data_IF_333836187306
#
_entry.id   IF_333836187306
#
_cell.length_a   1.000
_cell.length_b   1.000
_cell.length_c   1.000
_cell.angle_alpha   90.00
_cell.angle_beta   90.00
_cell.angle_gamma   90.00
#
_symmetry.space_group_name_H-M   'P 1'
#
loop_
_entity.id
_entity.type
_entity.pdbx_description
1 polymer ?
#
# COMPACT_ATOMS: atom_id res chain seq x y z
N UNK A 1 -1.82 1.93 -13.29
CA UNK A 1 -0.57 0.76 -12.86
C UNK A 1 -0.45 1.70 -11.35
N UNK A 2 -0.10 0.98 -10.44
CA UNK A 2 0.21 1.59 -9.20
C UNK A 2 1.14 2.25 -9.19
N UNK A 3 2.21 2.07 -9.81
CA UNK A 3 3.55 3.13 -9.34
C UNK A 3 3.81 3.09 -10.67
N UNK A 4 4.89 4.85 -11.05
CA UNK A 4 5.82 5.28 -12.25
C UNK A 4 6.65 4.39 -11.97
N UNK A 5 7.56 4.30 -13.69
CA UNK A 5 8.55 3.54 -13.73
C UNK A 5 9.35 4.55 -13.01
N UNK A 6 10.48 3.31 -12.22
CA UNK A 6 11.65 3.75 -11.69
C UNK A 6 12.63 4.37 -12.22
N UNK A 7 13.14 5.58 -12.12
CA UNK A 7 14.36 6.02 -12.26
C UNK A 7 15.84 5.86 -12.18
N UNK A 8 16.40 5.33 -11.64
CA UNK A 8 17.47 4.59 -11.20
C UNK A 8 17.43 3.38 -10.64
N UNK A 9 18.22 2.10 -10.55
CA UNK A 9 18.23 1.21 -9.40
C UNK A 9 18.18 1.32 -8.24
N UNK A 10 18.44 2.59 -7.48
CA UNK A 10 17.79 2.71 -5.90
C UNK A 10 16.46 2.95 -6.25
N UNK A 11 15.76 3.75 -7.02
CA UNK A 11 14.58 3.92 -7.03
C UNK A 11 13.96 2.52 -7.31
N UNK A 12 14.38 1.99 -7.91
CA UNK A 12 13.54 0.58 -8.28
C UNK A 12 13.72 -0.04 -7.23
N UNK A 13 14.86 -0.59 -6.73
CA UNK A 13 14.89 -1.42 -5.17
C UNK A 13 13.88 -0.70 -3.75
N UNK A 14 13.83 0.57 -3.69
CA UNK A 14 12.96 1.28 -2.94
C UNK A 14 11.58 1.40 -3.25
N UNK A 15 11.00 1.61 -4.41
CA UNK A 15 9.73 1.18 -4.98
C UNK A 15 9.27 -0.22 -4.57
N UNK A 16 10.35 -1.18 -5.10
CA UNK A 16 10.44 -2.69 -4.69
C UNK A 16 9.21 -3.43 -3.29
N UNK A 17 10.54 -2.16 -1.92
CA UNK A 17 10.20 -2.88 -1.23
C UNK A 17 8.86 -1.70 -0.65
N UNK A 18 8.96 -0.83 -1.04
CA UNK A 18 7.68 0.14 -0.52
C UNK A 18 6.41 -0.85 -0.82
N UNK A 19 6.33 -1.17 -2.33
CA UNK A 19 5.28 -2.11 -2.76
C UNK A 19 4.94 -3.38 -1.94
N UNK A 20 6.10 -4.47 -1.51
CA UNK A 20 5.58 -5.02 -0.49
C UNK A 20 5.47 -4.77 0.77
N UNK A 21 6.32 -3.99 1.53
CA UNK A 21 5.62 -2.94 3.03
C UNK A 21 4.17 -2.51 2.42
N UNK A 22 3.89 -2.17 1.57
CA UNK A 22 1.89 -1.93 1.67
C UNK A 22 1.41 -2.65 1.09
N UNK A 23 1.78 -4.22 0.76
CA UNK A 23 1.40 -5.48 0.59
C UNK A 23 0.59 -6.15 1.85
N UNK A 24 1.06 -5.41 3.10
CA UNK A 24 1.43 -5.59 4.07
C UNK A 24 2.66 -7.16 5.04
N UNK A 25 3.57 -6.84 3.90
CA UNK A 25 4.73 -8.00 4.27
C UNK A 25 5.71 -6.72 5.33
N UNK A 26 6.61 -7.60 5.98
CA UNK A 26 7.76 -7.27 6.22
C UNK A 26 8.98 -6.96 5.34
N UNK A 27 9.31 -5.95 5.44
CA UNK A 27 10.35 -6.09 3.84
C UNK A 27 11.29 -4.81 4.61
N UNK A 28 12.34 -5.32 3.98
CA UNK A 28 14.00 -4.17 4.09
C UNK A 28 14.57 -4.09 2.90
N UNK A 29 15.06 -3.50 2.66
CA UNK A 29 16.03 -2.80 1.68
C UNK A 29 17.72 -3.23 2.35
N UNK A 30 18.40 -3.62 1.57
CA UNK A 30 19.82 -4.52 1.34
C UNK A 30 20.06 -5.21 2.80
N UNK A 31 18.83 -5.94 3.42
CA UNK A 31 18.96 -6.86 4.31
C UNK A 31 20.31 -7.74 4.32
N UNK A 32 21.32 -7.66 5.23
CA UNK A 32 22.79 -8.55 5.84
C UNK A 32 21.75 -10.02 5.93
N UNK A 33 21.62 -10.99 5.43
CA UNK A 33 21.54 -12.07 5.89
C UNK A 33 22.74 -13.51 5.58
N UNK A 34 22.38 -14.36 6.42
CA UNK A 34 23.51 -15.22 6.85
C UNK A 34 23.13 -16.17 5.82
N UNK A 35 24.13 -16.76 4.81
CA UNK A 35 23.96 -18.01 4.13
C UNK A 35 24.79 -18.91 4.44
N UNK A 36 25.20 -20.07 3.48
CA UNK A 36 25.68 -21.22 3.93
C UNK A 36 27.49 -20.97 4.11
N UNK A 37 27.97 -19.82 2.62
CA UNK A 37 29.15 -19.62 2.62
C UNK A 37 29.61 -17.91 3.38
N UNK A 38 28.85 -17.70 4.14
CA UNK A 38 28.85 -16.66 4.76
C UNK A 38 28.37 -14.93 4.81
N UNK A 39 27.94 -14.08 4.42
CA UNK A 39 26.76 -13.04 4.60
C UNK A 39 26.91 -12.34 3.37
N UNK A 40 25.64 -12.09 3.02
CA UNK A 40 25.48 -10.89 1.96
C UNK A 40 24.18 -10.05 2.30
N UNK A 41 24.30 -9.02 0.85
CA UNK A 41 23.13 -8.28 1.37
C UNK A 41 22.07 -9.16 0.35
N UNK A 42 21.25 -8.80 0.66
CA UNK A 42 19.68 -8.91 -0.69
C UNK A 42 19.05 -7.35 -1.13
N UNK A 43 19.00 -7.04 -2.17
CA UNK A 43 18.23 -5.81 -2.57
C UNK A 43 17.04 -5.36 -1.85
N UNK A 44 16.26 -6.23 -1.66
CA UNK A 44 14.74 -6.44 -0.66
C UNK A 44 14.80 -8.10 -0.47
N UNK A 45 14.24 -7.59 0.82
CA UNK A 45 13.92 -8.85 2.05
C UNK A 45 12.52 -8.85 1.83
N UNK A 46 11.71 -9.54 1.98
CA UNK A 46 10.34 -9.28 2.48
C UNK A 46 9.82 -10.78 2.82
N UNK A 47 9.35 -10.94 3.88
CA UNK A 47 8.54 -11.95 4.84
C UNK A 47 7.03 -11.74 5.04
N UNK A 48 6.12 -12.02 4.17
CA UNK A 48 4.35 -12.46 4.00
C UNK A 48 4.20 -13.28 5.43
N UNK A 49 3.85 -12.62 6.16
CA UNK A 49 3.79 -13.17 7.65
C UNK A 49 2.15 -13.46 7.71
N UNK A 50 1.41 -12.54 6.68
CA UNK A 50 -0.20 -13.04 6.63
C UNK A 50 -0.08 -14.79 5.89
N UNK A 51 0.70 -15.46 5.47
CA UNK A 51 0.49 -16.72 5.33
C UNK A 51 1.15 -17.94 6.03
N UNK A 52 0.36 -19.09 6.48
CA UNK A 52 0.51 -20.22 7.26
C UNK A 52 0.89 -20.89 6.58
N UNK A 53 2.40 -21.82 5.72
CA UNK A 53 3.72 -21.33 6.42
C UNK A 53 3.57 -19.81 5.86
N UNK A 54 5.05 -19.41 6.31
CA UNK A 54 5.26 -17.58 6.34
C UNK A 54 5.95 -17.75 4.75
N UNK A 55 5.93 -16.74 4.42
CA UNK A 55 6.51 -16.74 2.83
C UNK A 55 7.16 -15.91 2.95
N UNK A 56 9.31 -16.38 2.47
CA UNK A 56 9.95 -15.54 2.52
C UNK A 56 9.96 -15.18 0.72
N UNK A 57 10.21 -13.97 0.73
CA UNK A 57 10.70 -13.54 -0.73
C UNK A 57 12.22 -12.92 -0.68
N UNK A 58 12.78 -12.97 -1.74
CA UNK A 58 14.21 -12.14 -2.29
C UNK A 58 13.96 -11.44 -3.34
N UNK A 59 13.90 -10.28 -3.42
CA UNK A 59 14.26 -9.23 -4.84
C UNK A 59 15.60 -8.90 -5.14
N UNK A 60 16.03 -9.49 -6.34
CA UNK A 60 17.28 -8.77 -6.66
C UNK A 60 16.84 -7.40 -7.92
N UNK A 61 17.26 -6.24 -8.06
CA UNK A 61 16.76 -5.06 -9.03
C UNK A 61 17.77 -4.91 -9.66
N UNK A 62 17.88 -5.14 -10.61
CA UNK A 62 18.34 -4.52 -12.22
C UNK A 62 18.23 -3.88 -13.21
N UNK A 63 18.40 -2.39 -12.83
CA UNK A 63 18.25 -1.48 -13.88
C UNK A 63 18.80 -0.81 -15.28
N UNK A 64 18.84 -2.00 -15.75
CA UNK A 64 19.88 -1.99 -16.83
C UNK A 64 19.68 -2.01 -18.30
N UNK A 65 19.59 -1.05 -19.12
CA UNK A 65 19.47 -0.84 -19.98
C UNK A 65 19.17 -1.83 -21.34
N UNK A 66 20.37 -3.11 -20.98
CA UNK A 66 20.56 -4.21 -21.30
C UNK A 66 19.87 -5.40 -21.12
N UNK A 67 19.61 -6.59 -21.53
CA UNK A 67 19.07 -7.33 -21.05
C UNK A 67 20.17 -8.68 -19.76
N UNK A 68 19.40 -8.58 -18.80
CA UNK A 68 20.28 -9.18 -17.77
C UNK A 68 20.36 -10.74 -18.48
N UNK A 69 22.00 -11.06 -17.93
CA UNK A 69 22.68 -11.79 -18.26
C UNK A 69 22.17 -13.35 -17.46
N UNK A 70 22.67 -14.69 -17.84
CA UNK A 70 22.09 -15.75 -17.16
C UNK A 70 23.28 -15.63 -15.93
N UNK A 71 24.54 -15.33 -15.52
CA UNK A 71 25.42 -15.59 -14.35
C UNK A 71 24.49 -14.80 -13.48
N UNK A 72 23.89 -13.44 -13.65
CA UNK A 72 23.73 -12.50 -12.69
C UNK A 72 22.33 -13.67 -11.95
N UNK A 73 21.24 -14.32 -12.93
CA UNK A 73 20.58 -15.34 -12.35
C UNK A 73 20.75 -16.53 -11.91
N UNK A 74 21.89 -16.92 -12.45
CA UNK A 74 22.11 -18.12 -11.43
C UNK A 74 22.71 -17.59 -10.22
N UNK A 75 23.53 -16.57 -9.83
CA UNK A 75 24.52 -15.59 -8.85
C UNK A 75 22.67 -15.65 -7.47
N UNK A 76 22.08 -15.28 -8.21
CA UNK A 76 20.73 -14.68 -7.31
C UNK A 76 20.12 -16.44 -6.98
N UNK A 77 19.87 -17.11 -7.84
CA UNK A 77 19.42 -18.62 -7.33
C UNK A 77 19.96 -19.29 -6.62
N UNK A 78 21.55 -19.13 -6.34
CA UNK A 78 22.31 -19.70 -5.26
C UNK A 78 22.11 -18.99 -4.08
N UNK A 79 21.78 -17.81 -4.23
CA UNK A 79 21.48 -16.96 -2.84
C UNK A 79 20.54 -17.42 -1.98
N UNK A 80 19.10 -17.55 -3.26
CA UNK A 80 17.86 -18.23 -2.55
C UNK A 80 18.04 -19.60 -1.73
N UNK A 81 18.92 -20.65 -2.73
CA UNK A 81 18.91 -21.79 -2.47
C UNK A 81 19.64 -21.87 -0.95
N UNK A 82 20.51 -20.74 -1.17
CA UNK A 82 21.74 -21.21 0.08
C UNK A 82 20.74 -20.53 1.66
N UNK A 83 19.67 -19.51 1.55
CA UNK A 83 18.90 -19.35 2.28
C UNK A 83 18.03 -19.75 2.88
N UNK A 84 17.27 -20.78 1.55
CA UNK A 84 15.95 -21.23 1.89
C UNK A 84 15.04 -20.38 1.83
N UNK A 85 15.11 -19.30 0.65
CA UNK A 85 14.49 -17.99 0.46
C UNK A 85 12.45 -19.04 -0.35
N UNK A 86 11.19 -18.68 0.02
CA UNK A 86 10.49 -19.46 -0.65
C UNK A 86 9.94 -18.88 -2.29
N UNK A 87 10.64 -17.89 -2.39
CA UNK A 87 10.18 -17.14 -3.77
C UNK A 87 11.63 -15.88 -3.82
N UNK A 88 11.87 -15.90 -5.05
CA UNK A 88 12.98 -15.47 -5.91
C UNK A 88 12.23 -14.30 -6.76
N UNK A 89 12.41 -12.97 -7.10
CA UNK A 89 12.16 -12.33 -8.18
C UNK A 89 13.47 -11.44 -8.53
N UNK A 90 13.88 -11.75 -9.81
CA UNK A 90 15.10 -10.53 -10.91
C UNK A 90 13.85 -9.37 -11.20
N UNK A 91 14.46 -8.47 -10.81
CA UNK A 91 13.11 -7.34 -11.23
C UNK A 91 14.16 -6.51 -12.24
N UNK A 92 13.97 -6.85 -13.62
CA UNK A 92 14.42 -5.95 -14.63
C UNK A 92 13.43 -4.82 -15.21
N UNK A 93 14.81 -3.64 -15.53
CA UNK A 93 14.13 -2.45 -16.57
C UNK A 93 13.74 -3.18 -17.89
N UNK A 94 14.35 -3.79 -18.73
CA UNK A 94 14.03 -3.83 -19.88
C UNK A 94 13.95 -5.15 -20.12
N UNK A 95 15.04 -6.73 -19.72
CA UNK A 95 13.91 -7.69 -20.15
C UNK A 95 15.04 -8.61 -19.66
N UNK A 96 15.37 -9.92 -19.99
CA UNK A 96 16.19 -11.02 -19.87
C UNK A 96 16.88 -11.71 -21.42
N UNK A 97 18.07 -12.56 -20.96
CA UNK A 97 18.54 -13.03 -21.69
C UNK A 97 17.99 -14.68 -21.82
N UNK A 98 18.56 -15.23 -22.77
CA UNK A 98 17.68 -16.41 -22.90
C UNK A 98 17.90 -17.68 -22.12
N UNK A 99 19.36 -18.14 -21.85
CA UNK A 99 20.26 -18.88 -20.95
C UNK A 99 19.42 -18.20 -19.33
N UNK A 100 18.83 -16.65 -19.09
CA UNK A 100 19.00 -16.17 -17.97
C UNK A 100 17.39 -17.16 -17.67
N UNK A 101 16.44 -17.06 -18.77
CA UNK A 101 15.00 -17.73 -18.79
C UNK A 101 15.64 -19.01 -18.37
N UNK A 102 16.40 -20.00 -19.08
CA UNK A 102 16.75 -21.49 -19.25
C UNK A 102 17.49 -21.54 -17.38
N UNK A 103 17.82 -20.69 -16.88
CA UNK A 103 18.11 -20.79 -15.39
C UNK A 103 16.99 -20.88 -14.53
N UNK A 104 16.13 -20.08 -14.32
CA UNK A 104 15.13 -19.73 -13.49
C UNK A 104 13.88 -20.48 -14.18
N UNK A 105 14.03 -21.44 -15.65
CA UNK A 105 13.04 -22.84 -15.65
C UNK A 105 13.41 -23.55 -14.65
N UNK A 106 11.79 -24.27 -14.04
CA UNK A 106 11.58 -25.43 -12.51
C UNK A 106 12.51 -24.65 -11.54
N UNK A 107 12.84 -23.56 -11.49
CA UNK A 107 13.15 -22.65 -10.17
C UNK A 107 11.72 -21.80 -9.39
N UNK A 108 12.31 -21.85 -8.26
CA UNK A 108 11.51 -20.69 -7.54
C UNK A 108 11.51 -19.30 -7.62
N UNK A 109 12.43 -19.49 -8.79
CA UNK A 109 13.09 -17.75 -9.06
C UNK A 109 12.24 -17.70 -10.32
N UNK A 110 11.55 -16.23 -10.13
CA UNK A 110 10.87 -15.47 -10.91
C UNK A 110 11.70 -14.04 -11.91
N UNK A 111 11.75 -14.06 -13.26
CA UNK A 111 11.91 -13.16 -13.86
C UNK A 111 10.86 -11.88 -14.26
N UNK A 112 10.99 -11.30 -13.89
CA UNK A 112 9.96 -10.41 -14.13
C UNK A 112 10.29 -8.30 -14.83
N UNK A 113 9.42 -7.87 -15.37
CA UNK A 113 9.70 -6.34 -15.64
C UNK A 113 9.24 -5.41 -14.71
N UNK A 114 9.31 -4.14 -13.81
CA UNK A 114 8.76 -3.72 -13.12
C UNK A 114 7.18 -4.03 -13.55
N UNK A 115 6.57 -3.52 -14.55
CA UNK A 115 5.38 -3.66 -14.54
C UNK A 115 4.38 -4.98 -14.53
N UNK A 116 5.48 -6.36 -14.84
CA UNK A 116 4.94 -7.28 -14.53
C UNK A 116 5.11 -7.72 -13.03
N UNK A 117 5.60 -7.20 -12.07
CA UNK A 117 6.07 -7.27 -10.89
C UNK A 117 5.11 -6.67 -10.09
N UNK A 118 4.35 -5.45 -10.47
CA UNK A 118 3.46 -4.81 -10.35
C UNK A 118 2.25 -5.66 -10.11
N UNK A 119 1.52 -5.93 -11.35
CA UNK A 119 0.58 -6.74 -11.53
C UNK A 119 0.64 -8.13 -10.73
N UNK A 120 1.81 -9.06 -10.00
CA UNK A 120 1.90 -9.99 -9.37
C UNK A 120 0.88 -9.55 -8.15
N UNK A 121 1.67 -8.53 -7.92
CA UNK A 121 0.95 -7.88 -6.24
C UNK A 121 0.01 -7.14 -6.47
N UNK A 122 -0.69 -6.93 -7.87
CA UNK A 122 -1.87 -5.51 -7.40
C UNK A 122 -2.94 -5.97 -6.63
N UNK A 123 -3.42 -7.07 -6.76
CA UNK A 123 -4.58 -7.25 -6.09
C UNK A 123 -4.43 -7.39 -4.15
N UNK A 124 -3.34 -7.73 -3.97
CA UNK A 124 -2.85 -7.73 -2.17
C UNK A 124 -2.35 -6.18 -1.84
N UNK A 125 -1.78 -6.07 -2.95
CA UNK A 125 -1.77 -4.55 -2.86
C UNK A 125 -2.69 -3.78 -2.28
N UNK A 126 -4.21 -3.56 -3.53
CA UNK A 126 -5.17 -2.78 -3.37
C UNK A 126 -6.17 -3.35 -1.99
N UNK A 127 -5.89 -4.61 -1.69
CA UNK A 127 -6.82 -5.04 -0.56
C UNK A 127 -6.32 -4.70 0.69
N UNK A 128 -5.13 -4.23 1.09
CA UNK A 128 -4.23 -4.16 2.11
C UNK A 128 -4.40 -2.57 1.90
N UNK A 129 -3.85 -1.79 0.96
CA UNK A 129 -4.62 -0.26 1.05
C UNK A 129 -5.72 0.01 1.07
N UNK A 130 -7.11 -0.64 1.11
CA UNK A 130 -8.45 -0.38 0.99
C UNK A 130 -8.72 -0.46 2.70
N UNK A 131 -7.78 -1.71 3.51
CA UNK A 131 -8.35 -2.02 4.76
C UNK A 131 -7.59 -0.99 5.40
N UNK A 132 -6.25 -0.65 5.33
CA UNK A 132 -5.59 0.65 5.96
C UNK A 132 -6.79 2.01 6.16
N UNK A 133 -6.69 2.05 4.49
CA UNK A 133 -7.91 3.33 4.59
C UNK A 133 -8.74 3.23 5.08
N UNK A 134 -9.67 2.28 5.53
CA UNK A 134 -11.55 1.97 6.01
C UNK A 134 -10.81 2.09 7.76
N UNK A 135 -9.29 1.86 8.15
CA UNK A 135 -8.92 1.98 9.01
C UNK A 135 -8.87 3.03 9.93
N UNK A 136 -7.78 3.75 9.00
CA UNK A 136 -7.06 4.96 9.44
C UNK A 136 -8.37 6.06 9.12
N UNK A 137 -8.93 5.80 8.27
CA UNK A 137 -10.29 7.02 8.39
C UNK A 137 -11.11 6.83 9.41
N UNK A 138 -11.01 5.69 10.22
CA UNK A 138 -12.16 5.54 11.24
C UNK A 138 -12.27 7.01 11.90
N UNK A 139 -11.30 7.78 12.87
CA UNK A 139 -11.30 8.56 13.43
C UNK A 139 -12.65 10.03 12.76
N UNK A 140 -11.91 10.46 11.52
CA UNK A 140 -12.46 11.11 10.39
C UNK A 140 -13.62 10.96 10.52
N UNK A 141 -14.28 9.51 10.41
CA UNK A 141 -15.66 9.31 10.18
C UNK A 141 -16.60 9.18 11.30
N UNK A 142 -16.10 9.26 12.58
CA UNK A 142 -16.64 9.66 13.89
C UNK A 142 -16.84 11.13 13.85
N UNK A 143 -16.12 11.38 13.88
CA UNK A 143 -16.24 13.37 13.98
C UNK A 143 -16.88 13.96 12.97
N UNK A 144 -17.24 13.51 11.42
CA UNK A 144 -18.19 13.96 10.79
C UNK A 144 -19.27 13.45 10.75
N UNK A 145 -19.66 12.38 11.67
CA UNK A 145 -20.86 11.65 11.91
C UNK A 145 -21.87 12.33 12.72
N UNK A 146 -23.18 12.32 12.02
CA UNK A 146 -23.96 13.43 12.74
C UNK A 146 -24.74 12.94 14.14
N UNK A 147 -24.69 11.68 14.16
CA UNK A 147 -25.44 11.09 15.27
C UNK A 147 -24.06 10.22 15.83
N UNK A 148 -23.54 11.05 16.62
CA UNK A 148 -22.39 9.93 17.58
C UNK A 148 -22.46 10.54 19.02
N UNK A 149 -21.48 9.89 19.65
CA UNK A 149 -21.31 9.96 20.90
C UNK A 149 -20.09 11.51 20.85
N UNK A 150 -19.36 11.73 19.74
CA UNK A 150 -18.49 13.21 19.97
C UNK A 150 -19.49 14.19 19.62
N UNK A 151 -20.61 14.12 19.05
CA UNK A 151 -21.63 15.27 19.50
C UNK A 151 -21.67 15.86 20.65
N UNK A 152 -22.37 14.46 21.12
CA UNK A 152 -22.34 14.60 22.86
C UNK A 152 -21.48 15.13 23.40
N UNK A 153 -19.95 15.48 23.67
CA UNK A 153 -18.95 15.91 23.85
C UNK A 153 -18.62 16.65 23.76
N UNK A 154 -18.75 17.12 21.86
CA UNK A 154 -18.69 18.55 21.33
C UNK A 154 -19.99 19.38 21.88
N UNK A 155 -20.93 19.39 22.37
CA UNK A 155 -21.53 20.40 23.55
C UNK A 155 -21.65 20.18 24.74
N UNK A 156 -20.46 20.16 25.38
CA UNK A 156 -19.82 20.03 26.23
C UNK A 156 -18.74 21.62 25.97
N UNK A 157 -18.66 21.57 24.99
CA UNK A 157 -17.17 22.83 24.17
C UNK A 157 -17.91 24.17 24.63
N UNK A 158 -17.26 25.09 24.89
CA UNK A 158 -17.22 26.27 24.32
C UNK A 158 -18.13 26.57 23.13
N UNK A 159 -19.06 27.58 23.17
CA UNK A 159 -19.90 27.85 21.96
C UNK A 159 -19.14 28.11 20.82
N UNK A 160 -17.99 29.10 20.64
CA UNK A 160 -17.49 28.91 19.92
C UNK A 160 -16.22 27.66 18.60
N UNK A 161 -15.77 26.67 20.19
CA UNK A 161 -15.81 25.39 19.29
C UNK A 161 -16.78 24.79 18.93
N UNK A 162 -17.88 24.52 19.64
CA UNK A 162 -18.74 24.37 19.12
C UNK A 162 -19.34 24.52 17.63
N UNK A 163 -19.08 25.90 17.06
CA UNK A 163 -19.37 26.30 15.80
C UNK A 163 -18.61 26.14 14.87
N UNK A 164 -17.17 26.04 15.29
CA UNK A 164 -15.85 25.74 14.57
C UNK A 164 -16.21 23.96 14.16
N UNK A 165 -16.89 22.99 15.36
CA UNK A 165 -16.78 21.97 15.05
C UNK A 165 -17.06 21.24 14.08
N UNK A 166 -19.06 21.78 14.31
CA UNK A 166 -19.92 21.91 12.90
C UNK A 166 -19.19 22.49 11.25
N UNK A 167 -18.54 23.87 11.46
CA UNK A 167 -17.70 24.08 10.24
C UNK A 167 -17.11 23.02 9.38
N UNK A 168 -16.10 22.21 10.55
CA UNK A 168 -15.20 21.21 10.01
C UNK A 168 -15.66 19.91 9.36
N UNK A 169 -16.97 19.53 10.33
CA UNK A 169 -17.99 18.56 9.81
C UNK A 169 -18.17 18.70 8.41
N UNK A 170 -18.82 19.86 8.30
CA UNK A 170 -19.62 20.49 6.96
C UNK A 170 -18.52 20.15 5.62
N UNK A 171 -17.50 20.84 5.74
CA UNK A 171 -15.72 20.69 5.11
C UNK A 171 -15.42 19.52 5.31
N UNK A 172 -15.25 18.38 6.28
CA UNK A 172 -14.90 17.02 5.71
C UNK A 172 -15.48 16.36 5.90
N UNK A 173 -16.89 16.23 5.68
CA UNK A 173 -18.33 15.33 5.22
C UNK A 173 -17.76 14.64 3.89
N UNK A 174 -17.18 15.43 2.83
CA UNK A 174 -17.11 15.33 1.37
C UNK A 174 -15.67 14.58 1.24
N UNK A 175 -15.10 14.95 1.83
CA UNK A 175 -13.74 13.76 2.10
C UNK A 175 -14.01 12.18 2.24
N UNK A 176 -14.74 12.18 3.78
CA UNK A 176 -15.63 10.52 4.43
C UNK A 176 -16.14 10.24 2.96
N UNK A 177 -16.99 11.09 2.64
CA UNK A 177 -17.73 10.26 1.46
C UNK A 177 -17.09 10.07 0.01
N UNK A 178 -15.98 10.82 -0.16
CA UNK A 178 -15.05 9.88 -1.19
C UNK A 178 -14.44 8.56 -0.58
N UNK A 179 -13.56 8.71 0.97
CA UNK A 179 -13.43 7.65 1.15
C UNK A 179 -13.92 6.15 1.10
N UNK A 180 -15.42 6.29 1.31
CA UNK A 180 -16.43 5.08 1.28
C UNK A 180 -16.30 4.93 0.03
N UNK A 181 -16.71 5.74 -0.97
CA UNK A 181 -16.70 5.36 -2.26
C UNK A 181 -15.97 4.41 -2.76
N UNK A 182 -14.28 4.89 -2.45
CA UNK A 182 -13.03 4.07 -2.82
C UNK A 182 -13.47 3.03 -2.00
N UNK A 183 -13.70 2.85 -0.73
CA UNK A 183 -13.75 1.49 0.06
C UNK A 183 -14.76 0.73 -0.04
N UNK A 184 -15.89 1.07 -0.99
CA UNK A 184 -16.71 0.32 -1.51
C UNK A 184 -16.52 -0.58 -2.75
N UNK A 185 -15.22 0.29 -3.72
CA UNK A 185 -14.91 -0.37 -4.96
C UNK A 185 -13.76 -1.59 -4.16
N UNK A 186 -14.77 -2.90 -4.55
CA UNK A 186 -13.30 -4.42 -4.61
C UNK A 186 -12.17 -3.87 -4.85
N UNK A 187 -11.20 -4.88 -4.51
CA UNK A 187 -9.53 -5.06 -5.94
C UNK A 187 -10.10 -5.01 -6.94
N UNK A 188 -11.26 -5.91 -7.47
CA UNK A 188 -11.16 -6.21 -8.56
C UNK A 188 -11.74 -5.13 -9.51
N UNK A 189 -12.57 -4.36 -8.81
CA UNK A 189 -12.89 -3.19 -9.35
C UNK A 189 -12.16 -2.23 -10.13
N UNK A 190 -10.90 -2.13 -9.42
CA UNK A 190 -9.67 -1.67 -9.74
C UNK A 190 -8.71 -2.12 -10.45
N UNK A 191 -9.03 -3.34 -11.11
CA UNK A 191 -8.45 -4.29 -11.92
C UNK A 191 -9.20 -3.80 -13.16
N UNK A 192 -10.33 -3.65 -13.43
CA UNK A 192 -11.72 -3.58 -14.52
C UNK A 192 -11.16 -2.52 -15.96
N UNK A 193 -10.29 -1.49 -15.09
CA UNK A 193 -9.75 -0.44 -15.62
C UNK A 193 -9.16 0.46 -15.72
N UNK A 194 -8.25 1.32 -16.16
CA UNK A 194 -7.17 2.18 -16.01
C UNK A 194 -7.35 3.07 -17.54
N UNK A 195 -7.05 4.06 -17.30
CA UNK A 195 -6.88 5.34 -15.99
C UNK A 195 -8.61 5.14 -15.82
N UNK A 196 -8.74 5.71 -14.48
CA UNK A 196 -9.69 6.30 -14.18
C UNK A 196 -9.82 7.54 -13.53
N UNK A 197 -10.97 8.56 -13.49
CA UNK A 197 -10.68 9.50 -12.62
C UNK A 197 -11.48 9.67 -11.96
N UNK A 198 -10.93 9.95 -10.55
CA UNK A 198 -11.50 9.98 -8.97
C UNK A 198 -11.64 11.68 -9.09
N UNK A 199 -12.86 11.36 -8.02
CA UNK A 199 -13.07 12.63 -7.61
C UNK A 199 -12.86 12.99 -6.04
N UNK A 200 -11.90 13.39 -6.15
CA UNK A 200 -10.82 13.14 -4.52
C UNK A 200 -11.14 15.12 -3.86
N UNK A 201 -11.43 14.75 -2.84
CA UNK A 201 -11.46 16.38 -2.20
C UNK A 201 -9.98 16.84 -1.49
N UNK A 202 -9.30 17.90 -2.24
CA UNK A 202 -8.56 18.83 -1.79
C UNK A 202 -8.51 19.65 -1.18
N UNK A 203 -7.36 20.28 -0.41
CA UNK A 203 -7.17 21.78 0.36
C UNK A 203 -8.19 22.12 0.50
N UNK A 204 -9.17 22.51 1.98
CA UNK A 204 -10.36 23.27 1.93
C UNK A 204 -11.90 22.62 2.31
N UNK A 205 -11.81 21.29 1.90
CA UNK A 205 -12.54 20.58 1.59
C UNK A 205 -13.48 20.86 0.63
N UNK A 206 -12.90 21.55 -0.79
CA UNK A 206 -13.42 21.28 -2.14
C UNK A 206 -13.30 19.83 -2.75
N UNK A 207 -14.27 19.35 -3.51
CA UNK A 207 -14.40 18.19 -4.29
C UNK A 207 -13.59 18.83 -5.28
N UNK A 208 -12.40 17.94 -6.06
CA UNK A 208 -11.93 18.38 -7.35
C UNK A 208 -11.77 16.72 -7.97
N UNK A 209 -11.93 16.92 -9.33
CA UNK A 209 -11.65 15.95 -9.90
C UNK A 209 -10.54 15.86 -10.56
N UNK A 210 -9.47 14.72 -9.74
CA UNK A 210 -8.05 14.23 -10.08
C UNK A 210 -8.27 13.19 -10.88
N UNK A 211 -7.04 13.11 -12.19
CA UNK A 211 -6.99 12.37 -12.84
C UNK A 211 -5.44 11.20 -12.19
N UNK A 212 -6.32 10.11 -11.96
CA UNK A 212 -5.50 9.19 -11.14
C UNK A 212 -4.18 8.53 -12.58
N UNK A 213 -2.70 8.95 -12.85
CA UNK A 213 -1.88 7.97 -13.54
C UNK A 213 -1.50 6.63 -12.84
N UNK A 214 -1.28 6.68 -11.40
CA UNK A 214 -0.62 5.83 -10.86
C UNK A 214 -1.48 5.62 -9.14
N UNK A 215 -1.89 4.14 -8.66
CA UNK A 215 -3.15 4.09 -8.04
C UNK A 215 -2.39 4.63 -6.20
N UNK A 216 -0.86 4.56 -6.39
CA UNK A 216 0.11 4.91 -4.66
C UNK A 216 -0.70 6.25 -4.64
N UNK A 217 -0.46 7.11 -5.80
CA UNK A 217 -0.74 8.30 -5.48
C UNK A 217 -1.71 9.02 -4.70
N UNK A 218 -3.39 8.51 -5.35
CA UNK A 218 -4.32 8.44 -5.35
C UNK A 218 -4.17 7.68 -3.66
N UNK A 219 -3.72 6.61 -3.24
CA UNK A 219 -4.38 6.69 -1.77
C UNK A 219 -2.81 7.37 -1.03
N UNK A 220 -1.98 7.44 -1.39
CA UNK A 220 -0.74 8.37 -0.51
C UNK A 220 -1.67 9.82 -0.10
N UNK A 221 -2.16 10.73 -1.38
CA UNK A 221 -3.30 11.98 -1.31
C UNK A 221 -4.01 11.16 0.29
N UNK A 222 -5.09 10.53 -0.01
CA UNK A 222 -6.26 10.15 0.23
C UNK A 222 -5.62 10.17 2.48
N UNK A 223 -4.69 9.11 2.41
CA UNK A 223 -4.21 8.95 3.72
C UNK A 223 -4.12 10.24 4.33
N UNK A 224 -3.02 10.98 3.71
CA UNK A 224 -2.71 12.49 3.86
C UNK A 224 -3.57 13.01 4.15
N UNK A 225 -4.38 13.69 3.07
CA UNK A 225 -6.27 14.48 3.48
C UNK A 225 -6.50 14.01 5.38
N UNK A 226 -6.82 12.44 5.19
CA UNK A 226 -7.54 11.73 6.30
C UNK A 226 -6.88 12.40 7.42
N UNK A 227 -5.60 12.04 7.71
CA UNK A 227 -4.80 12.41 9.07
C UNK A 227 -4.65 13.59 9.23
N UNK A 228 -4.49 14.41 8.43
CA UNK A 228 -4.44 16.37 8.44
C UNK A 228 -5.91 16.43 9.28
N UNK A 229 -6.99 16.06 7.95
CA UNK A 229 -8.39 16.37 9.05
C UNK A 229 -8.48 15.99 10.09
N UNK A 230 -7.93 14.65 10.77
CA UNK A 230 -8.24 14.18 11.95
C UNK A 230 -7.58 14.46 12.82
N UNK A 231 -6.49 15.17 12.76
CA UNK A 231 -5.56 16.36 13.38
C UNK A 231 -6.04 17.13 13.62
N UNK A 232 -6.58 17.83 13.28
CA UNK A 232 -7.48 18.98 12.88
C UNK A 232 -8.51 19.05 14.42
N UNK A 233 -9.30 17.67 14.12
CA UNK A 233 -10.55 17.10 15.31
C UNK A 233 -10.00 17.16 16.40
N UNK A 234 -8.60 16.45 16.47
CA UNK A 234 -8.02 15.96 17.53
C UNK A 234 -7.53 17.30 18.41
N UNK A 235 -6.69 18.33 17.66
CA UNK A 235 -6.68 19.85 18.22
C UNK A 235 -7.46 20.58 18.76
N UNK A 236 -8.87 20.64 18.04
CA UNK A 236 -9.74 21.13 18.78
C UNK A 236 -10.77 20.64 19.88
N UNK A 237 -10.49 19.24 20.17
CA UNK A 237 -11.40 18.74 20.96
C UNK A 237 -9.75 18.63 22.40
N UNK A 238 -8.61 19.15 22.10
CA UNK A 238 -7.80 19.11 23.26
C UNK A 238 -6.87 17.67 23.79
N UNK A 239 -7.92 16.53 22.98
CA UNK A 239 -7.95 15.10 22.93
C UNK A 239 -8.06 14.52 22.12
N UNK A 240 -7.69 13.47 22.21
CA UNK A 240 -8.24 12.01 20.76
C UNK A 240 -9.29 11.17 21.05
N UNK A 241 -10.48 11.77 20.71
CA UNK A 241 -11.56 10.85 20.98
C UNK A 241 -11.42 9.60 20.17
N UNK A 242 -11.74 8.91 20.39
CA UNK A 242 -11.50 7.45 19.70
C UNK A 242 -12.27 6.57 20.33
N UNK A 243 -13.83 6.39 19.61
CA UNK A 243 -14.98 5.96 20.33
C UNK A 243 -14.98 4.03 19.89
N UNK A 244 -13.88 4.31 19.13
CA UNK A 244 -14.04 2.31 18.37
C UNK A 244 -12.26 2.57 19.07
N UNK A 245 -12.22 1.25 20.40
CA UNK A 245 -10.83 0.72 20.62
C UNK A 245 -10.68 -0.67 19.97
N UNK A 246 -11.50 -1.12 19.25
CA UNK A 246 -11.58 -2.34 18.32
C UNK A 246 -11.90 -2.15 17.11
N UNK A 247 -10.74 -2.49 16.37
CA UNK A 247 -11.07 -2.15 14.87
C UNK A 247 -11.97 -2.93 14.56
N UNK A 248 -12.37 -2.76 13.29
CA UNK A 248 -13.48 -3.84 12.24
C UNK A 248 -13.25 -4.65 12.52
N UNK A 249 -14.72 -5.61 13.29
CA UNK A 249 -14.66 -7.22 13.57
C UNK A 249 -14.14 -7.49 11.48
N UNK A 250 -12.81 -8.38 11.76
CA UNK A 250 -12.43 -8.88 9.92
C UNK A 250 -13.56 -9.12 9.11
N UNK A 251 -14.49 -9.57 9.48
CA UNK A 251 -16.16 -10.32 9.13
C UNK A 251 -16.84 -9.16 8.61
N UNK A 252 -16.75 -7.74 9.32
CA UNK A 252 -17.20 -6.31 8.78
C UNK A 252 -16.54 -6.03 7.30
N UNK A 253 -15.10 -6.13 7.24
CA UNK A 253 -14.27 -5.72 6.16
C UNK A 253 -14.26 -6.73 4.80
N UNK A 254 -14.56 -7.67 5.49
CA UNK A 254 -14.59 -9.34 4.66
C UNK A 254 -16.04 -9.28 4.02
N UNK A 255 -17.30 -9.05 4.44
CA UNK A 255 -18.60 -8.91 3.78
C UNK A 255 -18.62 -7.63 3.20
N UNK A 256 -18.05 -6.42 2.87
CA UNK A 256 -17.71 -4.82 2.22
C UNK A 256 -17.09 -5.34 0.96
N UNK A 257 -15.96 -5.99 1.30
CA UNK A 257 -14.92 -6.77 0.30
C UNK A 257 -15.33 -7.82 -1.24
N UNK A 258 -16.22 -8.37 -0.54
CA UNK A 258 -16.92 -9.66 -1.51
C UNK A 258 -15.67 -10.01 -1.20
N UNK A 259 -14.65 -10.66 -0.02
CA UNK A 259 -13.84 -11.60 0.13
C UNK A 259 -14.03 -12.76 0.93
N UNK A 260 -15.48 -13.35 0.95
CA UNK A 260 -15.87 -14.68 1.11
C UNK A 260 -15.57 -15.86 0.04
#
# INVERSE_FOLDING_TARGET
MIYDLPKNWRDLQNKTCKMLLECGFLAEVEKEVKLVRGKTKIDVFANDKTQKPEIIYFCECKYWDSNIPQDEVQSFKSKISEYGANIGFVISKVGFQKGAYEVADKTNVNLVTWDQFQRIFEKKWFDNRLKNLYNDSYPLRDYTKWLSRVNEIADELDPSKQKLFQSLQLKYIPLVSSIYSIIFLNSNDFLKSSPKEFEIVKEGGNIKKVKVYYYSDLFDTLFKECYNATKIFDELFGEKIRLHTEGPDKEFYDRMTGQF
#
